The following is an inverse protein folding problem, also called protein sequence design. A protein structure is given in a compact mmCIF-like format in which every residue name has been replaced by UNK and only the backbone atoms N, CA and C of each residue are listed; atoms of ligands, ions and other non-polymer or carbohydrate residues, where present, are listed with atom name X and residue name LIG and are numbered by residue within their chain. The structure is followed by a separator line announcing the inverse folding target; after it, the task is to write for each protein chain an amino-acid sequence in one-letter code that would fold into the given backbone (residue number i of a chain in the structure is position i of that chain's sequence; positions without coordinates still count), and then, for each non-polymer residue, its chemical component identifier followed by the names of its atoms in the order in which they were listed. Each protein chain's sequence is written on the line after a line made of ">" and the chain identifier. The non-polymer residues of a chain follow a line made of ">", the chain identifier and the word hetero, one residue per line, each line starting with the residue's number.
data_IF_957461963520
#
_entry.id   IF_957461963520
#
_cell.length_a   1.000
_cell.length_b   1.000
_cell.length_c   1.000
_cell.angle_alpha   90.00
_cell.angle_beta   90.00
_cell.angle_gamma   90.00
#
_symmetry.space_group_name_H-M   'P 1'
#
loop_
_entity.id
_entity.type
_entity.pdbx_description
1 polymer ?
#
# COMPACT_ATOMS: atom_id res chain seq x y z
N UNK A 1 -10.83 -20.65 12.30
CA UNK A 1 -9.76 -20.58 13.02
C UNK A 1 -9.32 -19.22 13.06
N UNK A 2 -9.31 -18.58 14.17
CA UNK A 2 -8.89 -17.37 14.42
C UNK A 2 -7.94 -16.87 14.52
N UNK A 3 -6.79 -16.66 13.28
CA UNK A 3 -5.65 -16.50 12.47
C UNK A 3 -4.48 -14.84 13.82
N UNK A 4 -5.18 -15.05 14.48
CA UNK A 4 -5.02 -13.33 15.50
C UNK A 4 -4.89 -13.95 17.35
N UNK A 5 -3.71 -14.32 17.26
CA UNK A 5 -3.35 -13.94 19.06
C UNK A 5 -3.48 -12.74 19.32
N UNK A 6 -2.84 -12.02 18.57
CA UNK A 6 -2.51 -10.59 19.28
C UNK A 6 -3.37 -9.05 18.10
N UNK A 7 -4.06 -8.23 18.63
CA UNK A 7 -4.53 -7.43 17.35
C UNK A 7 -4.19 -5.78 17.62
N UNK A 8 -3.03 -5.48 17.05
CA UNK A 8 -3.10 -4.26 17.57
C UNK A 8 -3.88 -3.00 16.51
N UNK A 9 -4.55 -2.38 17.17
CA UNK A 9 -5.42 -1.01 16.20
C UNK A 9 -3.91 0.19 15.76
N UNK A 10 -3.82 -0.17 14.23
CA UNK A 10 -3.19 1.19 13.74
C UNK A 10 -4.27 2.24 13.33
N UNK A 11 -4.22 3.41 13.06
CA UNK A 11 -4.77 4.80 12.87
C UNK A 11 -4.86 4.48 10.92
N UNK A 12 -5.98 5.10 10.95
CA UNK A 12 -6.93 5.28 9.22
C UNK A 12 -5.48 5.65 8.69
N UNK A 13 -5.84 5.74 7.01
CA UNK A 13 -5.26 7.12 5.89
C UNK A 13 -5.37 8.37 6.46
N UNK A 14 -7.02 8.73 6.83
CA UNK A 14 -7.79 9.59 7.07
C UNK A 14 -6.95 10.34 8.53
N UNK A 15 -6.54 9.49 9.67
CA UNK A 15 -6.25 9.52 10.79
C UNK A 15 -4.71 10.02 11.28
N UNK A 16 -4.01 9.80 10.18
CA UNK A 16 -2.62 10.03 10.39
C UNK A 16 -2.36 10.83 9.15
N UNK A 17 -0.58 11.33 9.39
CA UNK A 17 0.22 12.01 8.31
C UNK A 17 1.22 10.95 7.64
N UNK A 18 0.89 10.31 6.84
CA UNK A 18 1.88 9.47 5.98
C UNK A 18 2.44 10.18 4.63
N UNK A 19 2.93 9.35 4.26
CA UNK A 19 3.91 9.54 2.63
C UNK A 19 3.26 8.51 2.21
N UNK A 20 2.93 8.53 0.69
CA UNK A 20 2.35 7.21 -0.29
C UNK A 20 2.64 7.96 -1.38
N UNK A 21 3.20 6.51 -2.22
CA UNK A 21 3.89 6.63 -3.99
C UNK A 21 2.40 6.43 -4.58
N UNK A 22 2.64 7.49 -5.61
CA UNK A 22 1.69 6.94 -6.50
C UNK A 22 2.56 6.07 -8.02
N UNK A 23 1.41 5.25 -8.82
CA UNK A 23 2.11 4.05 -9.85
C UNK A 23 3.14 4.76 -10.37
N UNK A 24 2.95 6.18 -10.69
CA UNK A 24 4.02 6.89 -11.37
C UNK A 24 5.38 7.25 -11.00
N UNK A 25 5.68 7.25 -9.45
CA UNK A 25 6.36 7.31 -8.39
C UNK A 25 6.83 8.75 -7.89
N UNK A 26 5.80 9.43 -7.94
CA UNK A 26 5.13 10.49 -7.12
C UNK A 26 5.18 9.84 -5.12
N UNK A 27 5.61 11.27 -4.64
CA UNK A 27 5.77 10.99 -3.37
C UNK A 27 4.25 12.18 -3.05
N UNK A 28 3.22 11.73 -1.86
CA UNK A 28 2.99 12.54 -1.50
C UNK A 28 2.33 12.67 -0.54
N UNK A 29 2.24 13.27 0.62
CA UNK A 29 1.74 13.73 1.99
C UNK A 29 0.44 14.04 2.02
N UNK A 30 -0.27 13.11 3.00
CA UNK A 30 -1.41 12.71 3.39
C UNK A 30 -1.29 13.32 4.76
N UNK A 31 -2.13 14.53 5.02
CA UNK A 31 -2.57 15.29 5.92
C UNK A 31 -3.65 15.05 6.93
N UNK A 32 -3.22 14.58 8.21
CA UNK A 32 -4.44 14.17 9.23
C UNK A 32 -5.50 14.97 9.17
N UNK A 33 -6.46 14.43 9.04
CA UNK A 33 -8.13 15.26 8.63
C UNK A 33 -8.96 15.05 10.29
N UNK A 34 -9.10 13.77 10.89
CA UNK A 34 -9.38 13.35 11.67
C UNK A 34 -8.56 12.83 13.13
N UNK A 35 -8.72 13.12 14.00
CA UNK A 35 -8.64 12.16 15.37
C UNK A 35 -8.19 10.72 15.22
N UNK A 36 -7.16 10.03 15.44
CA UNK A 36 -7.51 8.61 15.71
C UNK A 36 -8.83 8.55 16.44
N UNK A 37 -9.02 6.76 16.14
CA UNK A 37 -10.30 6.58 17.24
C UNK A 37 -9.79 5.75 18.07
N UNK A 38 -10.48 6.03 19.34
CA UNK A 38 -10.06 5.21 20.72
C UNK A 38 -9.06 4.59 20.95
N UNK A 39 -8.24 3.84 20.90
CA UNK A 39 -6.61 3.15 21.35
C UNK A 39 -5.58 3.13 20.70
N UNK A 40 -6.52 3.35 19.14
CA UNK A 40 -5.82 2.75 18.16
C UNK A 40 -4.68 4.41 17.88
N UNK A 41 -3.21 4.08 17.80
CA UNK A 41 -2.15 4.40 17.35
C UNK A 41 -1.45 4.86 15.85
N UNK A 42 -0.87 5.80 15.19
CA UNK A 42 -0.03 5.52 14.10
C UNK A 42 0.69 4.23 13.87
N UNK A 43 0.72 4.00 12.89
CA UNK A 43 1.32 2.69 12.44
C UNK A 43 2.95 2.50 13.05
N UNK A 44 3.62 3.48 12.93
CA UNK A 44 4.86 3.26 13.06
C UNK A 44 4.79 3.64 14.81
N UNK A 45 4.50 4.81 15.33
CA UNK A 45 4.13 4.27 17.01
C UNK A 45 4.26 2.62 17.66
N UNK A 46 3.21 2.08 17.23
CA UNK A 46 3.50 0.88 17.25
C UNK A 46 4.48 -0.13 17.21
N UNK A 47 5.29 -0.06 15.76
CA UNK A 47 6.16 -0.66 15.07
C UNK A 47 7.33 -0.17 16.39
N UNK A 48 7.64 1.26 16.75
CA UNK A 48 8.47 1.56 17.81
C UNK A 48 8.63 0.93 19.04
N UNK A 49 7.18 1.14 19.67
CA UNK A 49 7.16 0.19 20.91
C UNK A 49 7.42 -1.14 21.02
N UNK A 50 6.53 -1.73 20.04
CA UNK A 50 6.81 -3.11 20.00
C UNK A 50 8.71 -3.33 20.17
N UNK A 51 9.27 -2.90 18.91
CA UNK A 51 10.50 -2.81 18.65
C UNK A 51 11.27 -2.59 20.29
N UNK A 52 10.96 -2.11 21.31
CA UNK A 52 11.57 -1.94 22.71
C UNK A 52 11.22 -2.80 23.19
N UNK A 53 9.82 -3.39 23.19
CA UNK A 53 9.45 -4.59 24.35
C UNK A 53 10.27 -5.67 23.81
N UNK A 54 10.51 -5.76 22.92
CA UNK A 54 11.68 -6.59 22.21
C UNK A 54 12.87 -6.77 22.38
N UNK A 55 13.44 -5.53 22.95
CA UNK A 55 15.28 -5.48 22.87
C UNK A 55 15.65 -4.96 21.40
N UNK A 56 14.81 -4.55 20.68
CA UNK A 56 15.28 -4.29 19.26
C UNK A 56 14.76 -2.91 18.79
N UNK A 57 15.15 -1.87 20.00
CA UNK A 57 14.61 -0.89 19.85
C UNK A 57 14.99 0.41 18.69
N UNK A 58 14.57 0.46 18.12
CA UNK A 58 14.38 1.25 16.54
C UNK A 58 14.98 3.18 16.66
N UNK A 59 15.81 3.70 16.40
CA UNK A 59 16.86 4.60 16.67
C UNK A 59 15.81 6.10 16.45
N UNK A 60 14.48 6.04 16.78
CA UNK A 60 13.64 7.11 16.23
C UNK A 60 12.63 7.23 17.30
N UNK A 61 12.00 8.23 17.62
CA UNK A 61 11.56 8.76 18.25
C UNK A 61 9.97 10.08 17.83
N UNK A 62 10.84 10.02 16.83
CA UNK A 62 9.65 11.20 16.38
C UNK A 62 9.33 10.60 14.45
N UNK A 63 8.01 11.07 14.42
CA UNK A 63 7.96 11.26 13.19
C UNK A 63 9.09 11.73 11.54
N UNK A 64 9.69 13.00 12.21
CA UNK A 64 10.87 13.67 11.69
C UNK A 64 12.05 12.42 11.42
N UNK A 65 12.10 11.83 12.61
CA UNK A 65 13.31 10.84 12.40
C UNK A 65 13.15 9.50 11.87
N UNK A 66 11.67 8.88 11.84
CA UNK A 66 11.03 7.93 10.96
C UNK A 66 11.58 8.54 9.37
N UNK A 67 11.17 9.87 8.90
CA UNK A 67 11.15 10.06 7.59
C UNK A 67 12.42 10.26 6.94
N UNK A 68 13.49 10.89 8.03
CA UNK A 68 14.74 11.18 7.63
C UNK A 68 15.12 9.54 7.07
N UNK A 69 15.25 8.52 8.22
CA UNK A 69 15.32 7.16 8.07
C UNK A 69 14.94 6.47 6.95
N UNK A 70 13.68 7.03 6.17
CA UNK A 70 13.10 6.47 4.92
C UNK A 70 13.54 7.38 3.91
N UNK A 71 14.04 8.49 4.18
CA UNK A 71 15.32 9.77 3.18
C UNK A 71 16.54 8.88 2.66
N UNK A 72 17.09 8.19 4.04
CA UNK A 72 18.29 7.74 3.88
C UNK A 72 18.65 6.61 3.12
N UNK A 73 17.16 5.38 3.41
CA UNK A 73 16.95 4.80 2.33
C UNK A 73 16.09 4.66 1.03
N UNK A 74 15.61 5.57 1.11
CA UNK A 74 15.51 5.81 -0.55
C UNK A 74 14.89 7.20 -0.09
N UNK A 75 16.08 7.80 -1.44
CA UNK A 75 16.12 9.44 -1.68
C UNK A 75 15.19 10.07 -2.11
N UNK A 76 14.11 9.37 -2.67
CA UNK A 76 13.04 10.09 -3.46
C UNK A 76 12.32 10.49 -2.64
N UNK A 77 11.85 9.78 -1.31
CA UNK A 77 11.02 10.46 -0.20
C UNK A 77 11.14 11.87 0.49
N UNK A 78 12.30 12.41 -0.06
CA UNK A 78 12.77 13.51 0.29
C UNK A 78 12.12 14.39 -0.68
N UNK A 79 11.31 14.10 -1.57
CA UNK A 79 11.02 14.67 -3.19
C UNK A 79 9.33 15.05 -2.72
N UNK A 80 8.88 15.46 -2.08
CA UNK A 80 7.03 15.38 -1.79
C UNK A 80 6.73 16.28 -2.83
N UNK A 81 5.59 15.72 -3.38
CA UNK A 81 4.91 16.74 -4.89
C UNK A 81 5.88 16.98 -5.52
N UNK A 82 6.84 16.36 -5.79
CA UNK A 82 7.74 16.76 -7.16
C UNK A 82 7.61 15.92 -8.28
N UNK A 83 7.75 16.22 -9.76
CA UNK A 83 7.30 15.12 -10.79
C UNK A 83 8.58 14.18 -10.35
N UNK A 84 7.81 12.69 -10.70
CA UNK A 84 8.13 11.68 -10.29
C UNK A 84 9.65 11.48 -11.56
N UNK A 85 10.93 10.63 -11.13
CA UNK A 85 11.93 10.43 -11.42
C UNK A 85 12.01 9.54 -12.63
N UNK A 86 12.68 9.61 -14.27
CA UNK A 86 12.47 8.93 -14.98
C UNK A 86 12.52 7.26 -14.72
N UNK A 87 11.34 6.70 -14.80
CA UNK A 87 11.39 5.08 -14.39
C UNK A 87 12.68 4.48 -14.92
N UNK A 88 13.30 3.59 -13.98
CA UNK A 88 14.75 3.11 -14.43
C UNK A 88 14.30 2.46 -15.50
N UNK A 89 13.33 1.65 -15.69
CA UNK A 89 12.72 0.25 -16.42
C UNK A 89 12.69 1.12 -17.49
N UNK A 90 12.32 2.33 -18.00
CA UNK A 90 12.70 3.21 -19.32
C UNK A 90 13.63 3.24 -20.10
N UNK A 91 14.91 3.23 -19.48
CA UNK A 91 16.49 2.92 -19.54
C UNK A 91 16.77 1.94 -20.96
N UNK A 92 16.41 0.93 -20.83
CA UNK A 92 16.18 -0.48 -21.77
C UNK A 92 17.61 -1.50 -21.06
N UNK A 93 18.04 -0.89 -19.89
CA UNK A 93 18.68 -2.29 -18.98
C UNK A 93 18.07 -3.15 -17.88
N UNK A 94 16.52 -2.00 -17.72
CA UNK A 94 15.51 -3.14 -16.90
C UNK A 94 15.49 -4.53 -17.70
N UNK A 95 15.03 -4.18 -18.56
CA UNK A 95 14.10 -5.90 -19.75
C UNK A 95 15.52 -6.09 -20.35
N UNK A 96 16.91 -5.42 -20.58
CA UNK A 96 18.12 -6.47 -20.81
C UNK A 96 18.30 -7.75 -19.76
N UNK A 97 18.28 -6.61 -18.16
CA UNK A 97 18.50 -7.92 -17.31
C UNK A 97 17.47 -8.89 -17.16
N UNK A 98 16.14 -8.78 -17.57
CA UNK A 98 15.27 -9.22 -17.54
C UNK A 98 15.72 -10.18 -18.41
N UNK A 99 15.46 -10.15 -19.77
CA UNK A 99 15.54 -10.66 -20.81
C UNK A 99 16.38 -11.67 -20.81
N UNK A 100 17.62 -11.80 -20.03
CA UNK A 100 18.21 -13.05 -19.87
C UNK A 100 17.78 -14.02 -18.87
N UNK A 101 17.06 -13.53 -17.78
CA UNK A 101 16.24 -14.32 -16.85
C UNK A 101 15.46 -15.26 -17.78
N UNK A 102 14.55 -14.94 -18.42
CA UNK A 102 13.28 -15.82 -18.83
C UNK A 102 13.92 -16.10 -20.43
N UNK A 103 15.26 -15.84 -20.80
CA UNK A 103 15.70 -16.71 -21.62
C UNK A 103 15.73 -18.07 -21.69
N UNK A 104 15.14 -18.94 -22.78
CA UNK A 104 14.51 -20.66 -22.93
C UNK A 104 13.70 -20.93 -21.86
N UNK A 105 13.07 -19.92 -20.74
CA UNK A 105 11.75 -20.27 -20.53
C UNK A 105 10.36 -20.20 -21.58
N UNK A 106 9.82 -21.61 -21.75
CA UNK A 106 8.23 -21.68 -22.43
C UNK A 106 7.40 -20.30 -21.73
N UNK A 107 6.53 -19.79 -22.25
CA UNK A 107 5.61 -18.90 -21.81
C UNK A 107 5.02 -20.13 -21.36
N UNK A 108 4.17 -19.78 -20.57
CA UNK A 108 2.82 -20.18 -19.66
C UNK A 108 2.23 -20.99 -20.60
N UNK A 109 1.49 -22.32 -19.93
CA UNK A 109 0.05 -22.99 -21.18
C UNK A 109 -0.80 -21.76 -21.27
N UNK A 110 -1.45 -22.31 -22.40
CA UNK A 110 -2.62 -20.93 -22.55
C UNK A 110 -4.17 -21.11 -21.91
N UNK A 111 -3.35 -20.64 -20.50
CA UNK A 111 -4.32 -19.97 -19.60
C UNK A 111 -4.29 -18.58 -19.72
N UNK A 112 -5.43 -18.50 -20.33
CA UNK A 112 -6.89 -16.96 -20.00
C UNK A 112 -6.17 -16.33 -19.25
N UNK A 113 -5.56 -14.59 -20.08
CA UNK A 113 -5.45 -13.49 -18.61
C UNK A 113 -6.35 -13.26 -17.76
N UNK A 114 -6.40 -13.43 -16.24
CA UNK A 114 -7.21 -13.23 -15.49
C UNK A 114 -6.93 -11.76 -14.76
N UNK A 115 -7.78 -10.90 -14.66
CA UNK A 115 -8.43 -10.14 -13.89
C UNK A 115 -7.99 -10.28 -12.17
N UNK A 116 -6.89 -10.00 -12.10
CA UNK A 116 -6.77 -9.88 -10.52
C UNK A 116 -7.53 -8.78 -9.28
N UNK A 117 -8.30 -8.09 -9.95
CA UNK A 117 -9.67 -7.51 -9.25
C UNK A 117 -11.08 -8.48 -10.00
N UNK A 118 -11.47 -8.99 -9.20
CA UNK A 118 -12.32 -9.77 -9.39
C UNK A 118 -13.92 -8.47 -9.42
N UNK A 119 -14.00 -7.65 -7.93
CA UNK A 119 -14.56 -6.76 -7.38
C UNK A 119 -13.91 -5.24 -7.25
N UNK A 120 -14.34 -4.28 -8.09
CA UNK A 120 -13.92 -3.28 -8.04
C UNK A 120 -14.16 -2.55 -6.63
N UNK A 121 -15.25 -2.58 -6.26
CA UNK A 121 -15.91 -2.39 -4.94
C UNK A 121 -15.19 -2.53 -3.83
N UNK A 122 -15.04 -3.61 -3.57
CA UNK A 122 -14.08 -4.54 -2.52
C UNK A 122 -12.55 -4.72 -2.78
N UNK A 123 -11.88 -3.81 -2.72
CA UNK A 123 -10.59 -3.69 -3.29
C UNK A 123 -9.44 -3.94 -2.02
N UNK A 124 -9.90 -3.37 -0.44
CA UNK A 124 -9.40 -2.87 0.23
C UNK A 124 -10.31 -3.10 1.94
N UNK A 125 -9.47 -3.10 2.85
CA UNK A 125 -10.23 -3.49 4.19
C UNK A 125 -11.43 -2.62 4.43
N UNK A 126 -10.90 -0.81 4.36
CA UNK A 126 -12.01 -0.20 3.95
C UNK A 126 -13.39 -0.43 3.12
N UNK A 127 -13.08 -0.76 1.76
CA UNK A 127 -14.02 -0.43 0.88
C UNK A 127 -14.79 -1.83 1.53
N UNK A 128 -14.26 -2.62 1.45
CA UNK A 128 -14.84 -3.91 2.10
C UNK A 128 -15.70 -4.03 3.32
N UNK A 129 -15.41 -2.97 4.25
CA UNK A 129 -16.37 -2.77 5.50
C UNK A 129 -17.58 -1.34 4.89
N UNK A 130 -17.29 -1.04 3.78
CA UNK A 130 -18.44 -0.17 3.66
C UNK A 130 -19.65 -0.69 3.29
N UNK A 131 -20.51 0.00 3.86
CA UNK A 131 -21.94 -0.37 3.62
C UNK A 131 -22.86 0.07 1.99
N UNK A 132 -21.94 1.25 1.72
CA UNK A 132 -22.51 1.55 0.29
C UNK A 132 -21.30 1.26 -0.84
N UNK A 133 -20.20 0.51 -0.67
CA UNK A 133 -19.73 -0.04 -1.51
C UNK A 133 -20.40 -1.82 -1.79
N UNK A 134 -21.29 -1.73 -0.73
CA UNK A 134 -21.96 -3.40 -1.07
C UNK A 134 -23.00 -3.11 -1.42
N UNK A 135 -23.65 -2.34 -1.31
CA UNK A 135 -24.82 -1.75 -2.18
C UNK A 135 -24.23 -1.30 -3.60
N UNK A 136 -23.41 -0.95 -4.02
CA UNK A 136 -22.50 -0.47 -5.45
C UNK A 136 -22.40 -2.04 -5.69
N UNK A 137 -21.72 -2.70 -5.51
CA UNK A 137 -21.46 -4.34 -5.42
C UNK A 137 -23.03 -4.89 -6.14
N UNK A 138 -23.95 -5.19 -5.08
CA UNK A 138 -25.30 -5.28 -5.48
C UNK A 138 -25.76 -5.11 -7.03
N UNK A 139 -25.99 -3.22 -7.13
CA UNK A 139 -26.28 -2.79 -7.96
C UNK A 139 -25.52 -3.11 -9.52
N UNK A 140 -24.45 -3.65 -9.43
CA UNK A 140 -23.50 -3.84 -10.60
C UNK A 140 -23.59 -5.70 -10.80
N UNK A 141 -24.00 -6.25 -9.47
CA UNK A 141 -24.20 -7.69 -10.59
C UNK A 141 -25.58 -7.55 -10.90
N UNK A 142 -26.50 -6.95 -10.37
CA UNK A 142 -28.18 -6.54 -10.92
C UNK A 142 -28.27 -6.50 -12.55
N UNK A 143 -27.17 -5.58 -12.44
CA UNK A 143 -27.16 -5.04 -13.78
C UNK A 143 -26.36 -5.55 -14.90
N UNK A 144 -25.40 -6.94 -14.34
CA UNK A 144 -25.19 -7.90 -15.66
C UNK A 144 -25.75 -8.90 -15.59
N UNK A 145 -26.75 -9.15 -14.54
CA UNK A 145 -28.15 -10.47 -15.12
C UNK A 145 -29.00 -9.99 -15.70
N UNK A 146 -29.11 -8.57 -15.64
CA UNK A 146 -30.42 -8.45 -16.71
C UNK A 146 -29.32 -8.00 -18.11
N UNK A 147 -28.05 -7.71 -18.24
CA UNK A 147 -28.06 -8.10 -19.60
C UNK A 147 -27.25 -9.04 -20.27
N UNK A 148 -27.62 -10.31 -19.31
CA UNK A 148 -27.53 -11.65 -19.97
C UNK A 148 -28.83 -12.31 -20.46
#
# INVERSE_FOLDING_TARGET
>A
GSWRSVILPGAAFTEKSGLYVNSEGRVQMARRAVSTLAESRDDWKIVRAVSEVLGATLPYDTIQGVRERLVEIAPHFGKVDSAPEKPVWLNGQYFGAHAQKVKGKKALDKVPLQTPITNFYMTDVISRASRAMAKATQARQAASTAKQ
#
